data_IF_092351421222
#
_entry.id   IF_092351421222
#
_cell.length_a   1.000
_cell.length_b   1.000
_cell.length_c   1.000
_cell.angle_alpha   90.00
_cell.angle_beta   90.00
_cell.angle_gamma   90.00
#
_symmetry.space_group_name_H-M   'P 1'
#
loop_
_entity.id
_entity.type
_entity.pdbx_description
1 polymer ?
#
# COMPACT_ATOMS: atom_id res chain seq x y z
N UNK A 1 58.01 10.71 -3.01
CA UNK A 1 58.44 10.14 -3.76
C UNK A 1 56.90 8.99 -3.86
N UNK A 2 56.21 9.25 -4.69
CA UNK A 2 54.77 8.85 -4.38
C UNK A 2 54.74 7.17 -4.68
N UNK A 3 53.96 6.66 -4.48
CA UNK A 3 53.18 5.69 -4.18
C UNK A 3 51.39 5.88 -4.31
N UNK A 4 50.63 6.05 -4.96
CA UNK A 4 49.08 6.01 -5.34
C UNK A 4 48.76 4.60 -5.01
N UNK A 5 48.18 4.24 -4.05
CA UNK A 5 47.36 3.15 -3.57
C UNK A 5 45.81 3.61 -4.13
N UNK A 6 46.05 2.89 -5.68
CA UNK A 6 44.54 3.66 -6.85
C UNK A 6 43.36 1.68 -5.22
N UNK A 7 42.85 1.69 -4.91
CA UNK A 7 41.70 0.86 -4.16
C UNK A 7 40.65 1.46 -4.97
N UNK A 8 41.19 -0.04 -6.07
CA UNK A 8 39.70 -0.34 -6.94
C UNK A 8 38.60 -1.19 -5.79
N UNK A 9 37.74 0.05 -5.92
CA UNK A 9 36.50 -0.77 -5.02
C UNK A 9 35.95 -1.14 -5.96
N UNK A 10 35.84 -2.87 -5.99
CA UNK A 10 35.38 -3.88 -6.82
C UNK A 10 33.48 -4.32 -6.27
N UNK A 11 32.94 -3.09 -6.72
CA UNK A 11 31.50 -3.21 -6.55
C UNK A 11 31.21 -4.86 -7.00
N UNK A 12 30.96 -5.40 -6.17
CA UNK A 12 30.73 -6.82 -6.18
C UNK A 12 29.12 -6.48 -6.04
N UNK A 13 28.66 -6.31 -8.01
CA UNK A 13 27.18 -6.35 -8.33
C UNK A 13 26.99 -8.13 -8.26
N UNK A 14 26.02 -8.08 -7.17
CA UNK A 14 25.57 -10.16 -7.43
C UNK A 14 24.32 -9.71 -8.10
N UNK A 15 25.05 -10.18 -9.02
CA UNK A 15 24.37 -10.97 -10.14
C UNK A 15 23.52 -12.36 -9.68
N UNK A 16 22.03 -11.44 -9.15
CA UNK A 16 21.43 -12.92 -8.77
C UNK A 16 21.09 -13.33 -10.06
N UNK A 17 22.14 -14.70 -10.25
CA UNK A 17 21.79 -15.61 -11.23
C UNK A 17 20.35 -15.77 -11.38
N UNK A 18 19.04 -15.44 -11.92
CA UNK A 18 17.98 -16.30 -11.69
C UNK A 18 18.62 -17.46 -12.50
N UNK A 19 18.89 -18.76 -12.57
CA UNK A 19 18.92 -19.64 -13.43
C UNK A 19 17.90 -19.56 -14.44
N UNK A 20 18.03 -19.57 -15.65
CA UNK A 20 17.68 -19.74 -16.94
C UNK A 20 16.59 -20.82 -17.23
N UNK A 21 16.52 -21.16 -16.00
CA UNK A 21 15.66 -23.48 -16.05
C UNK A 21 14.33 -22.25 -17.18
N UNK A 22 14.68 -22.95 -18.34
CA UNK A 22 13.46 -23.09 -19.44
C UNK A 22 12.50 -21.84 -19.60
N UNK A 23 12.51 -21.13 -20.06
CA UNK A 23 11.59 -19.73 -19.96
C UNK A 23 10.58 -19.82 -19.20
N UNK A 24 10.02 -20.68 -18.25
CA UNK A 24 9.13 -20.72 -17.55
C UNK A 24 9.18 -20.08 -16.00
N UNK A 25 7.65 -19.50 -16.14
CA UNK A 25 8.00 -18.65 -14.68
C UNK A 25 6.78 -19.41 -13.20
N UNK A 26 8.30 -19.20 -12.46
CA UNK A 26 7.47 -20.00 -11.09
C UNK A 26 6.47 -18.91 -10.29
N UNK A 27 5.48 -19.82 -9.36
CA UNK A 27 4.87 -18.93 -8.52
C UNK A 27 5.40 -18.33 -7.78
N UNK A 28 7.01 -18.30 -7.06
CA UNK A 28 7.72 -17.65 -6.23
C UNK A 28 7.69 -16.06 -6.89
N UNK A 29 8.22 -16.43 -8.61
CA UNK A 29 7.93 -15.44 -8.99
C UNK A 29 6.87 -14.11 -8.98
N UNK A 30 5.82 -14.90 -9.64
CA UNK A 30 4.65 -13.79 -9.68
C UNK A 30 4.60 -13.28 -8.08
N UNK A 31 4.69 -13.71 -7.40
CA UNK A 31 4.55 -13.62 -6.30
C UNK A 31 5.22 -12.37 -5.57
N UNK A 32 6.67 -12.73 -5.59
CA UNK A 32 7.45 -12.01 -5.59
C UNK A 32 7.11 -10.65 -6.24
N UNK A 33 7.04 -10.24 -7.62
CA UNK A 33 6.96 -9.26 -8.33
C UNK A 33 5.34 -8.11 -8.53
N UNK A 34 4.31 -9.31 -7.45
CA UNK A 34 2.92 -8.73 -7.25
C UNK A 34 3.44 -7.85 -5.91
N UNK A 35 4.18 -8.45 -5.29
CA UNK A 35 4.42 -7.62 -3.43
C UNK A 35 5.30 -6.47 -3.78
N UNK A 36 6.47 -6.48 -5.13
CA UNK A 36 6.60 -5.05 -5.70
C UNK A 36 5.92 -3.89 -5.99
N UNK A 37 5.23 -4.97 -7.25
CA UNK A 37 4.48 -4.06 -7.76
C UNK A 37 2.98 -3.14 -7.56
N UNK A 38 2.55 -3.98 -6.11
CA UNK A 38 1.05 -3.73 -5.54
C UNK A 38 1.30 -2.14 -5.19
N UNK A 39 0.45 -1.38 -5.25
CA UNK A 39 0.29 -0.01 -4.91
C UNK A 39 -0.20 0.40 -3.26
N UNK A 40 -1.22 -1.00 -3.29
CA UNK A 40 -1.62 -0.88 -1.70
C UNK A 40 -0.62 -1.45 -0.96
N UNK A 41 0.22 -2.54 -1.02
CA UNK A 41 1.20 -2.91 0.22
C UNK A 41 2.34 -1.53 -0.19
N UNK A 42 2.53 -0.97 -1.41
CA UNK A 42 3.07 0.86 -1.21
C UNK A 42 2.76 1.50 -0.66
N UNK A 43 1.59 1.64 -0.10
CA UNK A 43 0.32 2.76 0.83
C UNK A 43 0.65 2.00 2.07
N UNK A 44 0.62 0.80 2.59
CA UNK A 44 0.87 0.64 3.60
C UNK A 44 2.20 0.93 4.42
N UNK A 45 3.37 0.37 3.20
CA UNK A 45 4.53 0.90 4.38
C UNK A 45 4.56 1.99 4.03
N UNK A 46 4.52 3.22 3.67
CA UNK A 46 4.28 4.54 3.77
C UNK A 46 3.44 4.93 5.08
N UNK A 47 2.66 4.53 5.26
CA UNK A 47 1.49 4.28 6.64
C UNK A 47 2.41 4.06 7.71
N UNK A 48 3.78 3.65 7.48
CA UNK A 48 4.30 2.94 8.50
C UNK A 48 5.76 3.64 8.74
N UNK A 49 5.68 4.36 7.59
CA UNK A 49 6.72 5.23 7.30
C UNK A 49 6.08 6.62 8.30
N UNK A 50 4.82 6.76 7.85
CA UNK A 50 4.23 8.36 8.47
C UNK A 50 4.11 8.45 9.94
N UNK A 51 3.74 6.56 10.81
CA UNK A 51 3.48 6.68 12.19
C UNK A 51 5.23 7.18 13.01
N UNK A 52 6.17 6.31 12.14
CA UNK A 52 7.67 6.27 12.73
C UNK A 52 8.09 8.21 12.78
N UNK A 53 7.65 8.49 11.97
CA UNK A 53 7.74 9.90 11.72
C UNK A 53 7.41 11.02 12.44
N UNK A 54 5.88 10.20 13.16
CA UNK A 54 4.99 11.11 14.43
C UNK A 54 5.65 10.69 15.53
N UNK A 55 6.08 9.94 15.48
CA UNK A 55 6.63 9.13 16.82
C UNK A 55 7.85 10.73 16.94
N UNK A 56 8.83 10.85 16.29
CA UNK A 56 9.90 12.20 16.32
C UNK A 56 9.08 13.47 16.84
N UNK A 57 7.93 13.46 15.87
CA UNK A 57 6.99 14.79 15.75
C UNK A 57 6.88 14.83 17.45
N UNK A 58 6.35 14.17 17.51
CA UNK A 58 6.02 13.81 19.50
C UNK A 58 6.85 14.34 20.13
N UNK A 59 8.06 13.82 19.95
CA UNK A 59 9.50 13.73 20.80
C UNK A 59 9.74 15.51 20.49
N UNK A 60 9.61 16.09 19.74
CA UNK A 60 9.92 17.69 19.83
C UNK A 60 8.63 18.38 20.32
N UNK A 61 7.43 17.69 19.83
CA UNK A 61 6.72 18.79 20.84
C UNK A 61 6.61 18.60 22.31
N UNK A 62 6.67 17.71 22.56
CA UNK A 62 6.49 17.33 23.99
C UNK A 62 7.95 17.70 24.86
N UNK A 63 9.35 17.62 24.50
CA UNK A 63 10.47 17.97 25.00
C UNK A 63 11.15 18.98 24.09
N UNK A 64 10.83 19.60 23.07
CA UNK A 64 11.66 20.77 22.86
C UNK A 64 10.76 21.95 23.09
N UNK A 65 11.42 23.29 23.19
CA UNK A 65 10.98 24.34 23.15
C UNK A 65 10.60 24.85 21.82
N UNK A 66 9.48 25.93 21.51
CA UNK A 66 9.35 26.35 20.34
C UNK A 66 8.63 27.60 20.36
N UNK A 67 9.70 28.29 19.32
CA UNK A 67 9.11 30.02 19.29
C UNK A 67 8.41 29.96 18.33
N UNK A 68 7.44 30.59 18.74
CA UNK A 68 6.15 31.23 17.96
C UNK A 68 6.15 32.88 17.18
N UNK A 69 6.08 33.29 15.90
CA UNK A 69 6.19 34.81 15.86
C UNK A 69 4.81 34.99 15.13
N UNK A 70 4.12 35.98 16.35
CA UNK A 70 2.58 36.57 15.92
C UNK A 70 2.70 37.56 15.31
N UNK A 71 1.95 38.04 14.10
CA UNK A 71 2.32 39.47 13.98
C UNK A 71 0.43 39.87 13.22
N UNK A 72 0.13 40.62 13.66
CA UNK A 72 -1.30 41.21 13.26
C UNK A 72 -0.96 42.33 12.61
N UNK A 73 -2.01 43.24 11.91
CA UNK A 73 -1.80 44.20 10.99
C UNK A 73 -3.89 44.65 10.90
N UNK A 74 -3.95 45.33 12.27
CA UNK A 74 -5.28 45.98 11.89
C UNK A 74 -5.62 46.90 10.84
N UNK A 75 -6.14 46.64 9.79
CA UNK A 75 -6.73 47.70 8.81
C UNK A 75 -7.65 47.95 8.80
N UNK A 76 -8.45 49.61 9.52
CA UNK A 76 -9.28 49.99 9.72
C UNK A 76 -10.29 51.31 9.12
N UNK A 77 -10.52 50.65 7.90
CA UNK A 77 -10.78 52.09 6.78
C UNK A 77 -12.09 52.84 8.02
N UNK A 78 -12.05 53.78 8.17
CA UNK A 78 -12.69 55.16 8.69
C UNK A 78 -13.30 55.78 7.94
N UNK A 79 -14.49 55.78 7.07
CA UNK A 79 -15.70 56.93 6.25
C UNK A 79 -16.27 57.43 7.14
N UNK A 80 -15.29 59.19 7.63
CA UNK A 80 -16.54 60.15 8.47
C UNK A 80 -17.02 60.94 7.54
N UNK A 81 -18.10 61.48 7.99
CA UNK A 81 -18.71 62.67 7.20
C UNK A 81 -18.50 63.62 8.12
N UNK A 82 -17.78 64.48 8.08
CA UNK A 82 -17.98 65.57 8.54
C UNK A 82 -17.99 66.98 7.31
N UNK A 83 -18.88 67.63 8.01
CA UNK A 83 -19.93 68.45 7.39
C UNK A 83 -20.29 68.57 5.77
N UNK A 84 -20.47 67.08 5.30
CA UNK A 84 -21.32 66.78 3.90
C UNK A 84 -20.33 66.41 3.09
N UNK A 85 -19.12 66.67 3.35
CA UNK A 85 -18.13 65.38 2.78
C UNK A 85 -17.67 64.13 3.40
N UNK A 86 -17.92 62.97 2.86
CA UNK A 86 -17.14 62.11 2.72
C UNK A 86 -15.29 62.15 2.98
N UNK A 87 -15.11 62.01 4.37
CA UNK A 87 -13.27 62.20 4.58
C UNK A 87 -12.81 60.26 4.63
N UNK A 88 -12.44 60.20 4.16
CA UNK A 88 -11.48 58.18 4.14
C UNK A 88 -10.26 58.70 5.14
N UNK A 89 -10.12 58.58 6.78
CA UNK A 89 -8.92 58.45 7.59
C UNK A 89 -8.47 57.09 7.53
N UNK A 90 -7.06 56.95 7.24
CA UNK A 90 -6.55 55.68 7.33
C UNK A 90 -6.07 55.70 9.04
N UNK A 91 -5.90 56.20 10.12
CA UNK A 91 -5.73 56.45 10.79
C UNK A 91 -6.42 55.23 11.92
N UNK A 92 -5.73 54.47 12.38
CA UNK A 92 -7.09 53.88 13.50
C UNK A 92 -7.08 54.54 15.41
N UNK A 93 -6.45 55.60 15.09
CA UNK A 93 -6.82 56.30 16.42
C UNK A 93 -7.85 57.47 16.20
N UNK A 94 -8.30 57.36 15.52
CA UNK A 94 -9.75 57.59 15.33
C UNK A 94 -11.30 56.98 15.10
N UNK A 95 -11.30 55.81 15.55
CA UNK A 95 -11.97 54.44 15.71
C UNK A 95 -12.99 54.64 16.83
N UNK A 96 -12.10 55.19 18.10
CA UNK A 96 -12.35 55.34 19.51
C UNK A 96 -14.09 56.80 19.26
N UNK A 97 -14.01 57.44 17.99
CA UNK A 97 -14.77 58.39 17.86
C UNK A 97 -15.59 58.47 17.23
N UNK A 98 -15.81 56.88 16.41
CA UNK A 98 -16.79 56.81 15.80
C UNK A 98 -18.06 55.76 15.67
N UNK A 99 -18.56 54.68 17.15
CA UNK A 99 -19.41 54.84 17.14
C UNK A 99 -19.37 54.38 18.51
N UNK A 100 -18.60 54.80 19.79
CA UNK A 100 -18.41 54.49 21.12
C UNK A 100 -18.19 53.16 21.58
N UNK A 101 -17.17 52.50 20.57
CA UNK A 101 -16.71 51.21 20.88
C UNK A 101 -15.26 51.24 21.15
N UNK A 102 -15.16 51.33 22.52
CA UNK A 102 -13.55 51.45 23.22
C UNK A 102 -13.01 49.92 22.48
N UNK A 103 -11.84 49.93 21.27
CA UNK A 103 -11.20 49.08 21.11
C UNK A 103 -9.83 48.56 21.62
N UNK A 104 -9.84 49.41 23.08
CA UNK A 104 -8.72 49.52 23.98
C UNK A 104 -8.10 50.61 24.25
N UNK A 105 -6.87 50.76 24.46
CA UNK A 105 -5.52 51.50 24.50
C UNK A 105 -4.52 51.50 22.93
N UNK A 106 -4.43 50.27 22.80
CA UNK A 106 -3.97 49.92 21.74
C UNK A 106 -4.14 50.49 20.27
N UNK A 107 -3.78 51.79 20.39
CA UNK A 107 -4.00 52.06 18.62
C UNK A 107 -2.97 51.73 17.68
N UNK A 108 -2.34 50.80 18.04
CA UNK A 108 -1.22 50.65 16.78
C UNK A 108 -2.18 49.74 15.39
N UNK A 109 -1.88 50.00 14.63
CA UNK A 109 -1.94 49.43 13.32
C UNK A 109 -1.02 48.23 13.46
N UNK A 110 0.01 47.95 13.87
CA UNK A 110 0.71 46.81 13.75
C UNK A 110 1.08 46.30 15.17
N UNK A 111 0.98 44.78 15.62
CA UNK A 111 1.77 44.35 16.66
C UNK A 111 2.52 43.00 15.69
N UNK A 112 3.66 43.35 16.15
CA UNK A 112 4.80 41.66 15.99
C UNK A 112 5.37 41.55 16.99
N UNK A 113 4.77 40.31 17.46
CA UNK A 113 5.45 39.26 18.56
C UNK A 113 6.26 38.23 18.68
N UNK A 114 7.18 37.97 19.60
CA UNK A 114 7.59 36.65 19.62
C UNK A 114 7.32 35.75 21.10
N UNK A 115 6.77 33.92 20.70
CA UNK A 115 6.27 33.68 22.49
C UNK A 115 6.91 32.62 21.88
N UNK A 116 8.02 31.87 23.12
CA UNK A 116 8.73 31.00 23.33
C UNK A 116 8.29 30.31 24.54
N UNK A 117 8.05 28.83 24.08
CA UNK A 117 6.63 27.92 25.05
C UNK A 117 8.33 26.78 25.10
N UNK A 118 8.09 26.26 26.42
CA UNK A 118 8.64 25.46 27.05
C UNK A 118 8.22 24.39 28.21
N UNK A 119 8.07 23.26 27.36
CA UNK A 119 6.79 22.30 28.25
C UNK A 119 7.93 21.70 29.25
N UNK A 120 7.59 21.92 30.18
CA UNK A 120 7.91 21.63 32.01
C UNK A 120 7.33 20.04 32.63
N UNK A 121 6.14 20.02 32.42
CA UNK A 121 5.36 18.95 32.83
C UNK A 121 5.59 17.68 31.66
N UNK A 122 6.25 17.70 30.78
CA UNK A 122 5.94 17.39 29.51
C UNK A 122 6.08 15.34 29.38
N UNK A 123 7.32 15.19 30.51
CA UNK A 123 7.72 13.60 30.51
C UNK A 123 6.58 12.52 31.32
N UNK A 124 5.33 12.59 31.21
CA UNK A 124 4.46 11.67 31.48
C UNK A 124 3.57 11.26 30.20
N UNK A 125 2.93 12.60 29.72
CA UNK A 125 2.57 12.52 28.39
C UNK A 125 3.13 11.82 27.26
N UNK A 126 4.34 12.17 27.16
CA UNK A 126 5.34 11.67 26.46
C UNK A 126 5.56 10.48 26.33
N UNK A 127 5.92 9.64 27.27
CA UNK A 127 5.61 8.56 27.83
C UNK A 127 4.52 7.36 26.96
N UNK A 128 3.02 8.13 27.64
CA UNK A 128 2.21 7.44 27.01
C UNK A 128 2.10 8.04 25.25
N UNK A 129 2.32 8.92 25.04
CA UNK A 129 2.33 9.20 23.43
C UNK A 129 3.24 8.12 22.76
N UNK A 130 4.61 8.05 23.72
CA UNK A 130 5.65 7.37 22.64
C UNK A 130 4.94 5.88 22.48
N UNK A 131 4.24 5.37 23.83
CA UNK A 131 3.80 3.73 23.60
C UNK A 131 2.79 3.98 22.98
N UNK A 132 1.84 4.62 22.39
CA UNK A 132 0.83 4.80 21.73
C UNK A 132 0.89 4.63 20.28
N UNK A 133 2.35 5.36 19.65
CA UNK A 133 3.02 5.55 18.75
C UNK A 133 3.33 4.27 18.07
N UNK A 134 4.21 3.60 19.39
CA UNK A 134 4.64 1.91 18.76
C UNK A 134 3.56 1.01 18.75
N UNK A 135 2.97 0.68 19.24
CA UNK A 135 1.58 0.50 18.88
C UNK A 135 1.02 0.72 17.85
N UNK A 136 0.88 2.08 17.39
CA UNK A 136 0.08 2.23 15.80
C UNK A 136 1.56 1.87 14.80
N UNK A 137 2.48 1.95 14.97
CA UNK A 137 3.80 1.64 14.37
C UNK A 137 3.37 -0.25 14.14
N UNK A 138 3.40 -0.82 15.09
CA UNK A 138 3.26 -2.32 15.48
C UNK A 138 1.84 -2.79 14.55
N UNK A 139 0.76 -1.70 14.60
CA UNK A 139 -0.81 -1.88 13.91
C UNK A 139 -0.23 -1.81 12.16
N UNK A 140 0.46 -0.91 11.99
CA UNK A 140 0.72 -0.34 10.71
C UNK A 140 1.48 -1.93 9.83
N UNK A 141 2.49 -2.04 10.76
CA UNK A 141 3.49 -3.17 10.38
C UNK A 141 2.70 -4.70 10.40
N UNK A 142 1.67 -5.01 11.36
CA UNK A 142 0.97 -6.19 11.26
C UNK A 142 0.21 -6.01 9.66
N UNK A 143 -0.64 -5.13 9.73
CA UNK A 143 -1.51 -4.46 8.15
C UNK A 143 -0.45 -4.61 7.14
N UNK A 144 0.76 -4.57 7.08
CA UNK A 144 1.76 -5.12 5.42
C UNK A 144 1.32 -5.85 5.49
N UNK A 145 1.96 -7.11 6.69
CA UNK A 145 2.16 -8.32 6.80
C UNK A 145 0.48 -9.09 6.48
N UNK A 146 -0.30 -8.58 6.59
CA UNK A 146 -1.71 -9.47 6.41
C UNK A 146 -2.15 -9.40 5.26
N UNK A 147 -1.49 -8.38 4.29
CA UNK A 147 -2.18 -7.52 2.93
C UNK A 147 -1.03 -8.30 2.20
N UNK A 148 0.26 -8.71 2.41
CA UNK A 148 1.26 -9.37 1.52
C UNK A 148 0.93 -11.25 1.36
N UNK A 149 0.43 -11.34 2.97
CA UNK A 149 -0.45 -12.31 2.70
C UNK A 149 -1.87 -13.24 1.92
N UNK A 150 -2.60 -11.75 2.58
CA UNK A 150 -3.78 -11.79 1.23
C UNK A 150 -3.50 -11.92 -0.23
N UNK A 151 -2.59 -10.81 -0.73
CA UNK A 151 -2.38 -11.29 -2.18
C UNK A 151 -1.20 -12.29 -2.23
N UNK A 152 -0.55 -12.82 -1.80
CA UNK A 152 0.32 -14.05 -1.86
C UNK A 152 -0.80 -15.11 -2.14
N UNK A 153 -1.98 -14.93 -1.10
CA UNK A 153 -3.18 -16.04 -1.55
C UNK A 153 -3.76 -16.08 -3.12
N UNK A 154 -4.18 -14.49 -3.28
CA UNK A 154 -4.54 -14.40 -3.95
C UNK A 154 -3.87 -14.83 -5.66
N UNK A 155 -2.64 -14.49 -5.48
CA UNK A 155 -1.75 -14.31 -6.97
C UNK A 155 -1.18 -16.48 -6.95
N UNK A 156 -1.10 -16.94 -5.79
CA UNK A 156 -1.58 -18.39 -5.93
C UNK A 156 -2.62 -19.17 -6.30
N UNK A 157 -3.97 -18.46 -5.87
CA UNK A 157 -4.83 -19.43 -6.56
C UNK A 157 -5.06 -18.41 -7.90
N UNK A 158 -4.63 -17.49 -8.16
CA UNK A 158 -5.01 -17.73 -9.85
C UNK A 158 -3.79 -18.12 -10.60
N UNK A 159 -2.39 -18.76 -10.29
CA UNK A 159 -1.37 -19.53 -10.94
C UNK A 159 -2.24 -21.20 -10.46
N UNK A 160 -2.42 -21.43 -9.52
CA UNK A 160 -3.53 -22.87 -9.90
C UNK A 160 -4.48 -22.48 -10.59
N UNK A 161 -5.26 -21.72 -10.87
CA UNK A 161 -6.23 -21.91 -12.22
C UNK A 161 -5.55 -22.19 -13.23
N UNK A 162 -4.13 -21.02 -13.77
CA UNK A 162 -3.78 -21.34 -14.80
C UNK A 162 -3.06 -22.38 -15.07
N UNK A 163 -2.49 -23.58 -14.33
CA UNK A 163 -2.30 -24.32 -14.27
C UNK A 163 -3.25 -25.90 -14.54
N UNK A 164 -4.19 -25.55 -14.00
CA UNK A 164 -6.01 -26.22 -14.24
C UNK A 164 -6.29 -26.20 -15.91
N UNK A 165 -6.13 -24.95 -15.99
CA UNK A 165 -6.57 -24.67 -17.77
C UNK A 165 -5.45 -24.98 -18.45
N UNK A 166 -4.13 -25.18 -18.25
CA UNK A 166 -2.93 -25.82 -18.81
C UNK A 166 -3.01 -26.90 -19.03
N UNK A 167 -3.76 -27.87 -17.71
CA UNK A 167 -3.67 -29.65 -17.67
C UNK A 167 -5.23 -29.52 -18.52
N UNK A 168 -5.76 -28.82 -18.51
CA UNK A 168 -7.30 -29.13 -19.47
C UNK A 168 -6.63 -29.27 -21.10
N UNK A 169 -6.19 -28.22 -21.21
CA UNK A 169 -5.46 -28.21 -22.83
C UNK A 169 -5.15 -29.59 -23.26
N UNK A 170 -3.55 -29.82 -22.47
CA UNK A 170 -3.02 -31.07 -22.62
C UNK A 170 -3.64 -32.12 -22.91
N UNK A 171 -4.94 -32.40 -21.94
CA UNK A 171 -6.04 -33.63 -21.79
C UNK A 171 -6.67 -33.53 -22.98
N UNK A 172 -7.00 -32.49 -23.77
CA UNK A 172 -8.27 -31.98 -24.74
C UNK A 172 -7.22 -32.83 -25.90
N UNK A 173 -6.19 -32.18 -26.10
CA UNK A 173 -4.90 -32.33 -27.03
C UNK A 173 -4.56 -33.60 -27.29
N UNK A 174 -4.43 -34.40 -25.96
CA UNK A 174 -4.37 -36.02 -26.08
C UNK A 174 -5.16 -36.72 -26.67
N UNK A 175 -6.77 -36.42 -25.89
CA UNK A 175 -7.95 -37.08 -26.71
C UNK A 175 -8.29 -36.86 -27.52
N UNK A 176 -7.50 -35.72 -28.62
CA UNK A 176 -7.61 -35.00 -29.73
C UNK A 176 -6.83 -36.23 -30.74
N UNK A 177 -5.44 -36.52 -30.16
CA UNK A 177 -4.82 -37.45 -30.71
C UNK A 177 -4.93 -38.78 -31.20
N UNK A 178 -5.73 -39.22 -29.88
CA UNK A 178 -6.21 -40.79 -29.58
C UNK A 178 -7.40 -40.69 -30.67
N UNK A 179 -8.08 -39.89 -31.05
CA UNK A 179 -9.83 -40.13 -31.44
C UNK A 179 -9.16 -39.64 -33.17
N UNK A 180 -8.32 -38.54 -33.45
CA UNK A 180 -7.60 -39.05 -34.88
C UNK A 180 -7.23 -40.36 -35.23
N UNK A 181 -6.24 -40.95 -34.30
CA UNK A 181 -5.85 -42.20 -34.44
C UNK A 181 -6.99 -43.12 -35.18
N UNK A 182 -8.11 -43.16 -34.45
CA UNK A 182 -9.24 -44.42 -34.32
C UNK A 182 -9.91 -43.84 -35.77
N UNK A 183 -9.97 -42.48 -36.38
CA UNK A 183 -10.85 -42.36 -37.23
C UNK A 183 -10.17 -42.56 -38.40
N UNK A 184 -8.68 -42.56 -38.37
CA UNK A 184 -7.69 -43.11 -39.85
C UNK A 184 -7.92 -44.59 -39.58
N UNK A 185 -8.20 -45.53 -38.57
CA UNK A 185 -8.33 -46.87 -38.63
C UNK A 185 -9.79 -47.55 -39.11
N UNK A 186 -10.68 -46.72 -38.78
CA UNK A 186 -12.30 -46.80 -38.86
C UNK A 186 -12.29 -46.79 -40.47
N UNK A 187 -11.63 -45.24 -40.62
CA UNK A 187 -12.10 -44.65 -42.00
C UNK A 187 -11.52 -46.05 -43.74
N UNK A 188 -10.24 -46.15 -42.91
CA UNK A 188 -9.87 -47.89 -43.56
C UNK A 188 -11.32 -48.81 -43.84
N UNK A 189 -11.29 -49.69 -42.62
CA UNK A 189 -12.85 -50.11 -42.38
C UNK A 189 -14.16 -50.39 -43.10
N UNK A 190 -14.26 -48.83 -43.08
CA UNK A 190 -15.15 -48.53 -44.08
C UNK A 190 -15.34 -48.56 -45.51
N UNK A 191 -13.71 -48.17 -46.15
CA UNK A 191 -13.65 -48.03 -47.39
C UNK A 191 -13.08 -49.80 -48.00
N UNK A 192 -13.20 -50.82 -47.03
CA UNK A 192 -12.89 -52.12 -47.32
C UNK A 192 -14.47 -52.80 -46.68
N UNK A 193 -15.49 -51.96 -46.56
CA UNK A 193 -16.73 -52.80 -46.29
C UNK A 193 -16.98 -53.24 -45.17
N UNK A 194 -15.79 -53.46 -43.73
CA UNK A 194 -15.83 -53.86 -42.33
C UNK A 194 -16.32 -53.08 -41.28
N UNK A 195 -16.89 -51.90 -41.79
CA UNK A 195 -17.69 -51.03 -40.96
C UNK A 195 -18.78 -49.74 -41.39
N UNK A 196 -19.57 -49.69 -40.91
CA UNK A 196 -20.84 -48.88 -41.33
C UNK A 196 -20.12 -47.45 -41.27
N UNK A 197 -20.75 -46.69 -42.52
CA UNK A 197 -19.92 -44.85 -42.12
C UNK A 197 -21.08 -44.55 -41.30
N UNK A 198 -21.83 -44.43 -40.93
CA UNK A 198 -22.63 -44.28 -38.98
C UNK A 198 -21.63 -43.97 -38.19
N UNK A 199 -20.33 -44.97 -37.86
CA UNK A 199 -19.38 -45.25 -37.31
C UNK A 199 -18.26 -44.22 -37.06
N UNK A 200 -18.02 -43.94 -38.66
CA UNK A 200 -17.16 -42.52 -38.64
C UNK A 200 -17.58 -41.82 -38.61
N UNK A 201 -19.17 -41.36 -38.65
CA UNK A 201 -19.28 -39.77 -38.98
C UNK A 201 -19.40 -39.67 -37.25
N UNK A 202 -19.67 -40.97 -36.32
CA UNK A 202 -19.99 -40.49 -35.15
C UNK A 202 -19.00 -40.24 -34.40
N UNK A 203 -17.39 -40.55 -35.08
CA UNK A 203 -16.10 -40.48 -34.53
C UNK A 203 -15.58 -38.83 -35.27
N UNK A 204 -16.09 -38.20 -36.50
CA UNK A 204 -15.95 -36.61 -36.43
C UNK A 204 -16.63 -36.05 -35.90
N UNK A 205 -17.96 -36.30 -35.33
CA UNK A 205 -18.65 -35.54 -34.46
C UNK A 205 -17.90 -35.42 -33.23
N UNK A 206 -17.27 -36.31 -32.37
CA UNK A 206 -16.75 -36.60 -31.39
C UNK A 206 -15.68 -35.62 -31.22
N UNK A 207 -14.23 -35.66 -32.50
CA UNK A 207 -13.45 -35.19 -32.99
C UNK A 207 -13.72 -33.34 -32.74
N UNK A 208 -15.07 -33.11 -33.52
CA UNK A 208 -15.41 -31.48 -33.76
C UNK A 208 -15.81 -31.06 -32.32
N UNK A 209 -16.44 -31.88 -31.47
CA UNK A 209 -16.62 -31.99 -30.02
C UNK A 209 -15.31 -31.30 -28.72
N UNK A 210 -14.88 -32.45 -28.89
CA UNK A 210 -13.17 -32.44 -28.72
C UNK A 210 -12.41 -30.94 -29.02
N UNK A 211 -12.43 -30.49 -30.08
CA UNK A 211 -11.54 -29.64 -30.59
C UNK A 211 -12.84 -28.21 -30.36
N UNK A 212 -13.92 -28.14 -29.69
CA UNK A 212 -14.11 -27.12 -29.49
C UNK A 212 -14.07 -27.17 -27.69
N UNK A 213 -14.04 -27.82 -27.36
CA UNK A 213 -13.56 -27.79 -25.69
C UNK A 213 -12.09 -27.40 -25.78
N UNK A 214 -11.03 -27.89 -26.56
CA UNK A 214 -10.25 -27.24 -26.62
C UNK A 214 -10.01 -26.02 -26.65
N UNK A 215 -10.46 -25.61 -28.06
CA UNK A 215 -10.61 -23.79 -27.95
C UNK A 215 -10.99 -23.33 -26.78
N UNK A 216 -12.21 -23.94 -25.62
CA UNK A 216 -12.59 -22.99 -25.16
C UNK A 216 -11.19 -23.05 -23.68
N UNK A 217 -10.99 -24.23 -23.31
CA UNK A 217 -9.77 -24.37 -22.11
C UNK A 217 -8.50 -23.58 -22.40
N UNK A 218 -8.12 -23.11 -24.07
CA UNK A 218 -6.78 -22.66 -24.56
C UNK A 218 -7.32 -20.93 -24.47
N UNK A 219 -8.60 -20.55 -24.40
CA UNK A 219 -9.38 -19.53 -24.09
C UNK A 219 -9.47 -19.15 -22.98
N UNK A 220 -9.63 -20.03 -21.93
CA UNK A 220 -9.66 -19.95 -20.20
C UNK A 220 -8.20 -19.86 -19.99
N UNK A 221 -7.35 -20.75 -20.38
CA UNK A 221 -6.12 -20.52 -20.08
C UNK A 221 -5.16 -19.02 -20.32
N UNK A 222 -5.58 -18.52 -21.63
CA UNK A 222 -5.17 -17.39 -21.78
C UNK A 222 -5.60 -16.24 -20.81
N UNK A 223 -7.32 -16.10 -20.56
CA UNK A 223 -7.71 -15.44 -20.20
C UNK A 223 -7.07 -15.22 -18.15
N UNK A 224 -6.66 -16.00 -17.77
CA UNK A 224 -6.35 -16.42 -16.50
C UNK A 224 -5.08 -15.91 -16.39
N UNK A 225 -4.29 -16.09 -17.75
CA UNK A 225 -2.96 -16.28 -17.64
C UNK A 225 -2.93 -14.41 -17.63
N UNK A 226 -3.83 -13.35 -18.33
CA UNK A 226 -3.80 -12.08 -18.27
C UNK A 226 -4.11 -11.84 -16.71
N UNK A 227 -4.85 -12.29 -16.67
CA UNK A 227 -5.61 -11.99 -15.45
C UNK A 227 -4.43 -12.23 -13.82
N UNK A 228 -3.54 -13.29 -14.24
CA UNK A 228 -2.77 -13.15 -12.85
C UNK A 228 -1.53 -12.04 -13.71
N UNK A 229 -1.47 -12.32 -14.78
CA UNK A 229 -0.37 -10.88 -15.45
C UNK A 229 -0.88 -9.60 -14.55
N UNK A 230 -1.86 -9.33 -14.81
CA UNK A 230 -2.74 -7.95 -14.27
C UNK A 230 -2.46 -7.64 -12.64
N UNK A 231 -2.79 -9.17 -11.95
CA UNK A 231 -2.98 -8.99 -10.50
C UNK A 231 -1.18 -9.19 -10.19
N UNK A 232 -0.48 -9.15 -10.82
CA UNK A 232 1.25 -8.84 -10.27
C UNK A 232 1.69 -7.81 -10.99
N UNK A 233 0.88 -7.01 -11.99
CA UNK A 233 1.00 -5.65 -12.19
C UNK A 233 2.64 -5.84 -13.29
N UNK A 234 2.44 -6.91 -14.44
CA UNK A 234 3.26 -7.59 -15.64
C UNK A 234 1.97 -7.06 -16.64
N UNK A 235 3.11 -5.50 -16.87
CA UNK A 235 2.06 -5.20 -18.67
C UNK A 235 2.27 -6.36 -20.11
N UNK A 236 3.44 -7.35 -19.57
CA UNK A 236 3.45 -8.45 -20.94
C UNK A 236 2.08 -9.38 -20.90
N UNK A 237 1.88 -9.12 -22.44
CA UNK A 237 0.65 -10.46 -22.94
C UNK A 237 2.00 -11.44 -23.39
N UNK A 238 2.78 -11.51 -23.11
CA UNK A 238 3.29 -12.58 -23.39
C UNK A 238 2.75 -14.37 -23.01
N UNK A 239 2.87 -15.34 -23.79
CA UNK A 239 2.26 -16.52 -23.80
C UNK A 239 3.58 -17.08 -22.59
N UNK A 240 4.00 -17.41 -21.79
CA UNK A 240 4.97 -17.67 -20.70
C UNK A 240 4.73 -18.98 -20.30
N UNK A 241 5.24 -19.65 -20.45
CA UNK A 241 4.91 -21.22 -19.83
C UNK A 241 5.20 -20.85 -18.27
N UNK A 242 4.46 -21.80 -17.58
CA UNK A 242 4.20 -21.69 -16.09
C UNK A 242 4.92 -23.01 -15.69
N UNK A 243 5.42 -22.81 -14.81
CA UNK A 243 6.48 -24.29 -13.79
C UNK A 243 5.40 -24.55 -12.86
N UNK A 244 5.62 -25.99 -12.70
CA UNK A 244 4.69 -27.17 -12.23
C UNK A 244 5.08 -26.63 -10.73
N UNK A 245 3.82 -27.04 -9.83
CA UNK A 245 4.13 -26.47 -8.12
C UNK A 245 4.35 -27.72 -7.03
N UNK A 246 5.93 -28.11 -6.97
CA UNK A 246 6.60 -29.24 -6.36
C UNK A 246 6.41 -29.57 -5.00
N UNK A 247 5.87 -28.01 -4.29
CA UNK A 247 6.24 -27.80 -3.28
C UNK A 247 5.64 -29.10 -2.41
N UNK A 248 5.91 -29.05 -1.06
CA UNK A 248 5.05 -29.89 -0.23
C UNK A 248 4.49 -29.10 0.52
N UNK A 249 3.05 -29.18 1.03
CA UNK A 249 2.05 -28.58 1.90
C UNK A 249 2.82 -28.54 3.27
N UNK A 250 3.13 -27.64 3.77
CA UNK A 250 3.86 -27.27 5.15
C UNK A 250 2.92 -26.74 6.13
N UNK A 251 2.53 -28.01 7.00
CA UNK A 251 1.73 -27.44 8.37
C UNK A 251 2.22 -26.59 9.18
N UNK A 252 1.70 -25.15 9.12
CA UNK A 252 2.20 -24.46 10.56
C UNK A 252 2.54 -25.16 11.20
N UNK A 253 3.73 -24.62 12.48
CA UNK A 253 3.74 -25.31 13.62
C UNK A 253 2.76 -24.84 14.39
N UNK A 254 2.39 -25.53 15.66
CA UNK A 254 1.43 -25.05 16.65
C UNK A 254 2.22 -24.01 17.64
N UNK A 255 2.75 -23.08 17.52
CA UNK A 255 3.39 -22.29 18.22
C UNK A 255 3.23 -20.82 17.68
N UNK A 256 3.13 -20.52 16.62
CA UNK A 256 3.56 -19.19 16.06
C UNK A 256 2.17 -18.78 15.95
N UNK A 257 1.86 -17.18 16.85
CA UNK A 257 0.76 -16.75 16.32
C UNK A 257 0.40 -15.76 15.21
N UNK A 258 -0.95 -15.74 14.78
CA UNK A 258 -1.61 -15.96 13.73
C UNK A 258 -1.51 -14.16 13.28
N UNK A 259 -1.02 -14.02 12.15
CA UNK A 259 -0.98 -12.52 12.26
C UNK A 259 -2.40 -12.01 12.70
N UNK A 260 -3.72 -12.81 12.49
CA UNK A 260 -5.00 -12.19 13.08
C UNK A 260 -4.79 -12.10 14.61
N UNK A 261 -4.20 -12.92 15.07
CA UNK A 261 -3.86 -13.25 16.68
C UNK A 261 -3.34 -12.22 17.31
N UNK A 262 -2.51 -11.81 16.30
CA UNK A 262 -2.06 -10.54 17.04
C UNK A 262 -2.55 -9.39 16.49
N UNK A 263 -3.43 -9.00 15.24
CA UNK A 263 -3.71 -7.80 15.31
C UNK A 263 -4.58 -7.73 16.26
N UNK A 264 -5.64 -8.57 16.77
CA UNK A 264 -6.42 -8.34 17.87
C UNK A 264 -5.46 -8.14 19.29
N UNK A 265 -4.41 -8.42 19.24
CA UNK A 265 -3.46 -8.56 20.78
C UNK A 265 -3.07 -6.85 19.96
N UNK A 266 -2.90 -6.57 19.30
CA UNK A 266 -2.67 -4.77 19.16
C UNK A 266 -3.66 -4.05 19.43
N UNK A 267 -5.35 -4.31 18.52
CA UNK A 267 -6.29 -3.65 18.75
C UNK A 267 -6.55 -3.85 20.58
N UNK A 268 -6.60 -5.03 21.30
CA UNK A 268 -6.48 -4.91 22.60
C UNK A 268 -5.65 -3.70 23.26
N UNK A 269 -4.55 -3.58 22.93
CA UNK A 269 -3.18 -2.90 23.39
C UNK A 269 -3.59 -1.25 23.28
N UNK A 270 -4.16 -1.23 22.12
CA UNK A 270 -4.30 0.18 21.38
C UNK A 270 -5.94 0.95 22.43
N UNK A 271 -6.97 -0.42 22.70
CA UNK A 271 -7.54 0.39 23.45
C UNK A 271 -7.46 0.59 24.67
N UNK A 272 -6.54 -0.26 25.62
CA UNK A 272 -5.89 0.52 26.60
C UNK A 272 -4.88 1.98 26.98
N UNK A 273 -4.11 1.83 25.95
CA UNK A 273 -3.27 3.01 25.47
C UNK A 273 -4.17 4.28 25.58
N UNK A 274 -5.43 4.22 24.61
CA UNK A 274 -6.65 5.15 24.62
C UNK A 274 -7.34 5.81 25.40
N UNK A 275 -7.87 4.74 26.42
CA UNK A 275 -8.04 4.66 27.65
C UNK A 275 -6.95 6.07 28.55
N UNK A 276 -5.69 5.30 28.74
CA UNK A 276 -4.42 5.66 29.65
C UNK A 276 -4.65 7.07 28.98
N UNK A 277 -4.42 7.15 27.71
CA UNK A 277 -4.13 8.75 27.30
C UNK A 277 -5.55 9.65 27.33
N UNK A 278 -6.90 8.94 27.30
CA UNK A 278 -7.27 9.93 28.25
C UNK A 278 -7.70 10.17 29.30
N UNK A 279 -7.13 8.99 30.38
CA UNK A 279 -6.65 9.56 31.45
C UNK A 279 -5.66 10.95 31.81
N UNK A 280 -4.66 11.03 30.83
CA UNK A 280 -3.64 12.25 31.07
C UNK A 280 -4.42 13.10 30.62
N UNK A 281 -5.28 13.57 29.87
CA UNK A 281 -6.18 15.08 29.83
C UNK A 281 -6.51 15.92 31.11
N UNK A 282 -6.69 14.52 32.00
CA UNK A 282 -7.24 15.11 33.40
C UNK A 282 -6.13 15.71 34.35
N UNK A 283 -4.34 15.20 33.84
CA UNK A 283 -3.46 15.50 34.59
C UNK A 283 -2.73 16.88 34.62
N UNK A 284 -2.89 17.71 35.39
CA UNK A 284 -2.16 19.01 35.46
C UNK A 284 -0.71 19.07 34.76
N UNK A 285 -0.83 20.15 33.72
CA UNK A 285 0.07 20.78 32.32
C UNK A 285 0.89 22.00 32.92
N UNK A 286 1.71 21.61 32.79
CA UNK A 286 3.00 23.27 33.08
C UNK A 286 3.72 23.42 32.10
N UNK A 287 3.85 24.44 31.39
CA UNK A 287 4.43 25.43 30.70
C UNK A 287 5.07 26.42 30.67
N UNK A 288 6.20 26.78 30.84
CA UNK A 288 6.54 28.38 31.19
C UNK A 288 6.56 29.03 29.28
N UNK A 289 6.25 29.83 29.54
CA UNK A 289 6.30 30.32 28.34
C UNK A 289 6.88 32.58 28.79
N UNK A 290 7.73 33.14 27.42
CA UNK A 290 7.99 34.50 27.54
C UNK A 290 7.32 34.76 26.72
N UNK A 291 6.94 35.67 26.71
CA UNK A 291 6.13 36.81 25.36
C UNK A 291 7.01 38.02 25.26
N UNK A 292 7.14 38.54 24.43
CA UNK A 292 8.08 39.75 23.92
C UNK A 292 7.30 40.62 22.20
N UNK A 293 6.67 41.77 22.16
CA UNK A 293 6.51 42.04 21.59
C UNK A 293 7.00 43.58 21.23
N UNK A 294 6.49 44.25 19.93
CA UNK A 294 6.37 45.62 19.49
C UNK A 294 4.59 45.80 18.93
N UNK A 295 4.03 46.95 19.94
CA UNK A 295 2.77 47.59 19.52
C UNK A 295 3.20 48.79 18.89
#
# INVERSE_FOLDING_TARGET
MNRLLLLFSLSLVSLHSYGQEDGSRSLHYYIETAKENSPLIADYRNRTEIEQAELERLKAMYTHSWLELNGDYLFVPIVSKDGGRAAFKWNARSATDYYGYDLGESSGSFHAGATWTQPILGRSSYKVAQEQAKINTDMANNRVRMEEHQLERSVTEQYLLCLLDKAQVDFTDSVGTVIDSRIGIVRKLVENGLSKQSDLKLLLIERDANAELNTAARQDYHTHLMDLNLLCGIDEAADVALSDISQPVRLRSDGEPSLFTEQYRLDSLNTAMSLRSFNLQYKPKLDLFVNGGLQ
#
